data_IF_973602720807
#
_entry.id   IF_973602720807
#
_cell.length_a   1.000
_cell.length_b   1.000
_cell.length_c   1.000
_cell.angle_alpha   90.00
_cell.angle_beta   90.00
_cell.angle_gamma   90.00
#
_symmetry.space_group_name_H-M   'P 1'
#
loop_
_entity.id
_entity.type
_entity.pdbx_description
1 polymer ?
#
# COMPACT_ATOMS: atom_id res chain seq x y z
N UNK A 1 20.45 -7.50 -2.17
CA UNK A 1 21.08 -8.30 -1.71
C UNK A 1 21.84 -7.82 -0.72
N UNK A 2 23.22 -7.22 -1.16
CA UNK A 2 24.01 -6.88 -0.73
C UNK A 2 23.80 -6.08 1.16
N UNK A 3 22.54 -5.58 0.78
CA UNK A 3 21.82 -5.18 2.27
C UNK A 3 21.46 -6.50 3.58
N UNK A 4 20.84 -7.52 2.79
CA UNK A 4 20.18 -8.39 3.19
C UNK A 4 21.83 -9.11 3.63
N UNK A 5 22.65 -9.48 3.72
CA UNK A 5 24.44 -9.57 4.19
C UNK A 5 24.02 -9.01 5.20
N UNK A 6 23.67 -7.08 5.88
CA UNK A 6 24.37 -6.39 6.86
C UNK A 6 23.24 -7.00 7.82
N UNK A 7 22.27 -7.26 7.57
CA UNK A 7 20.70 -6.33 8.51
C UNK A 7 20.78 -7.65 9.72
N UNK A 8 20.72 -6.68 10.79
CA UNK A 8 20.84 -6.79 12.17
C UNK A 8 20.02 -8.05 12.68
N UNK A 9 20.55 -8.63 13.17
CA UNK A 9 19.51 -9.99 13.50
C UNK A 9 18.18 -9.35 14.40
N UNK A 10 17.77 -8.80 14.65
CA UNK A 10 16.77 -8.02 15.43
C UNK A 10 15.86 -7.63 14.23
N UNK A 11 16.80 -7.57 12.85
CA UNK A 11 15.72 -7.81 11.76
C UNK A 11 15.67 -8.36 11.01
N UNK A 12 15.81 -9.63 11.13
CA UNK A 12 16.11 -10.62 10.12
C UNK A 12 14.41 -11.69 10.05
N UNK A 13 13.69 -11.27 10.79
CA UNK A 13 11.99 -11.06 10.18
C UNK A 13 11.20 -10.32 10.03
N UNK A 14 12.26 -9.17 10.04
CA UNK A 14 10.83 -7.78 9.23
C UNK A 14 10.77 -8.44 7.59
N UNK A 15 10.12 -7.58 7.19
CA UNK A 15 9.47 -7.31 5.82
C UNK A 15 10.87 -6.09 5.43
N UNK A 16 11.32 -6.09 4.04
CA UNK A 16 11.91 -4.90 3.69
C UNK A 16 10.96 -4.69 2.75
N UNK A 17 10.63 -3.32 2.77
CA UNK A 17 9.86 -2.28 2.16
C UNK A 17 11.35 -1.48 1.11
N UNK A 18 10.68 -0.94 -0.61
CA UNK A 18 11.33 -0.49 -1.12
C UNK A 18 10.17 1.14 -0.87
N UNK A 19 10.52 2.61 -1.55
CA UNK A 19 9.64 3.34 -1.87
C UNK A 19 9.32 3.27 -3.02
N UNK A 20 7.94 3.56 -3.63
CA UNK A 20 7.40 3.99 -4.97
C UNK A 20 7.66 5.19 -5.16
N UNK A 21 8.71 5.51 -6.52
CA UNK A 21 8.50 6.92 -7.11
C UNK A 21 7.94 7.01 -8.98
N UNK A 22 7.52 8.02 -8.92
CA UNK A 22 6.41 8.03 -9.99
C UNK A 22 7.60 7.88 -11.40
N UNK A 23 7.35 7.81 -12.25
CA UNK A 23 7.94 7.12 -13.57
C UNK A 23 7.77 8.61 -14.62
N UNK A 24 6.70 9.55 -14.37
CA UNK A 24 6.51 10.79 -15.55
C UNK A 24 7.14 11.74 -14.47
N UNK A 25 7.59 11.43 -12.83
CA UNK A 25 8.26 12.34 -12.44
C UNK A 25 9.20 12.14 -11.42
N UNK A 26 10.39 11.41 -12.14
CA UNK A 26 10.73 10.21 -11.26
C UNK A 26 11.58 11.06 -9.87
N UNK A 27 11.91 12.07 -9.46
CA UNK A 27 12.25 12.85 -8.29
C UNK A 27 11.02 12.76 -6.81
N UNK A 28 9.76 12.19 -7.74
CA UNK A 28 8.46 12.56 -6.85
C UNK A 28 8.29 11.20 -6.15
N UNK A 29 8.16 11.47 -4.37
CA UNK A 29 8.28 9.52 -3.96
C UNK A 29 6.38 9.58 -3.55
N UNK A 30 5.87 8.84 -4.08
CA UNK A 30 4.34 8.27 -3.68
C UNK A 30 4.35 7.84 -2.62
N UNK A 31 4.94 6.59 -2.02
CA UNK A 31 5.37 6.29 -0.57
C UNK A 31 6.58 5.02 -0.25
N UNK A 32 6.66 5.20 0.86
CA UNK A 32 7.70 4.76 1.49
C UNK A 32 7.23 3.71 3.13
N UNK A 33 6.84 2.97 2.43
CA UNK A 33 5.60 2.40 3.34
C UNK A 33 4.32 2.68 3.87
N UNK A 34 3.45 1.79 4.41
CA UNK A 34 2.02 2.79 5.01
C UNK A 34 1.66 1.70 5.96
N UNK A 35 0.67 2.90 6.45
CA UNK A 35 -0.49 2.38 7.59
C UNK A 35 -1.61 2.16 7.09
N UNK A 36 -2.37 0.84 7.33
CA UNK A 36 -3.81 0.35 7.52
C UNK A 36 -4.64 1.54 8.52
N UNK A 37 -5.14 2.41 8.39
CA UNK A 37 -5.74 3.67 9.64
C UNK A 37 -7.42 3.70 8.67
N UNK A 38 -8.21 3.45 9.71
CA UNK A 38 -10.14 3.33 9.73
C UNK A 38 -9.96 3.01 8.05
N UNK A 39 -9.80 1.46 8.16
CA UNK A 39 -10.51 0.48 6.40
C UNK A 39 -9.65 1.53 5.23
N UNK A 40 -8.47 2.14 5.80
CA UNK A 40 -7.77 2.92 4.33
C UNK A 40 -6.18 3.11 4.50
N UNK A 41 -5.94 2.82 3.25
CA UNK A 41 -4.09 3.03 3.19
C UNK A 41 -4.09 4.33 3.60
N UNK A 42 -3.23 4.37 4.52
CA UNK A 42 -2.18 5.74 4.43
C UNK A 42 -0.62 5.89 4.24
N UNK A 43 -0.36 6.52 3.13
CA UNK A 43 0.91 6.11 2.74
C UNK A 43 2.02 6.83 3.54
N UNK A 44 2.81 6.79 3.74
CA UNK A 44 4.33 7.58 4.35
C UNK A 44 4.95 7.71 3.11
N UNK A 45 5.45 8.86 3.82
CA UNK A 45 6.63 10.21 2.66
C UNK A 45 6.14 10.45 1.04
N UNK A 46 4.39 10.37 1.75
CA UNK A 46 3.65 11.26 -0.03
C UNK A 46 3.82 12.26 -0.21
N UNK A 47 4.34 12.63 -1.30
CA UNK A 47 4.93 14.17 -1.80
C UNK A 47 6.27 14.57 -1.33
N UNK A 48 7.11 13.71 -1.01
CA UNK A 48 8.37 13.92 -1.06
C UNK A 48 9.07 13.98 -2.30
N UNK A 49 9.47 15.68 -2.40
CA UNK A 49 10.39 15.99 -3.61
C UNK A 49 11.95 15.36 -2.94
N UNK A 50 12.74 14.18 -4.15
CA UNK A 50 13.72 13.72 -3.69
C UNK A 50 15.14 14.64 -4.05
N UNK A 51 14.63 16.14 -4.78
CA UNK A 51 15.01 17.05 -5.23
C UNK A 51 15.97 17.88 -3.65
N UNK A 52 14.87 18.10 -2.85
CA UNK A 52 14.89 18.56 -1.92
C UNK A 52 15.62 17.78 -0.56
N UNK A 53 16.85 18.38 0.23
CA UNK A 53 17.79 18.11 0.97
C UNK A 53 16.89 17.92 1.94
N UNK A 54 16.30 19.10 2.44
CA UNK A 54 15.31 18.99 3.53
C UNK A 54 14.41 17.91 3.55
N UNK A 55 13.51 17.56 2.55
CA UNK A 55 12.48 16.71 2.17
C UNK A 55 12.92 15.43 2.45
N UNK A 56 14.57 14.98 1.86
CA UNK A 56 15.12 13.85 1.89
C UNK A 56 15.33 13.44 3.45
N UNK A 57 16.01 14.70 3.90
CA UNK A 57 16.29 14.17 5.57
C UNK A 57 15.16 14.03 6.25
N UNK A 58 14.02 14.56 6.35
CA UNK A 58 12.83 14.42 7.02
C UNK A 58 12.25 12.96 6.67
N UNK A 59 12.72 12.32 5.37
CA UNK A 59 12.39 11.06 4.96
C UNK A 59 13.03 9.39 5.61
N UNK A 60 14.38 10.27 6.45
CA UNK A 60 14.90 9.30 6.88
C UNK A 60 15.08 8.87 8.18
N UNK A 61 13.99 9.97 8.79
CA UNK A 61 13.07 9.12 9.87
C UNK A 61 12.22 8.12 10.09
N UNK A 62 12.46 7.00 11.00
CA UNK A 62 11.88 5.80 10.78
C UNK A 62 10.15 6.24 11.12
N UNK A 63 9.47 5.34 9.99
CA UNK A 63 7.46 5.56 10.40
C UNK A 63 7.43 3.82 10.51
N UNK A 64 6.65 4.00 11.27
CA UNK A 64 5.86 2.76 11.80
C UNK A 64 4.99 2.76 10.16
N UNK A 65 4.74 1.47 10.08
CA UNK A 65 4.21 0.74 8.90
C UNK A 65 3.37 -0.72 9.08
N UNK A 66 2.42 -0.75 8.35
CA UNK A 66 1.55 -2.20 8.74
C UNK A 66 1.79 -3.40 8.18
N UNK A 67 2.22 -2.59 6.71
CA UNK A 67 2.77 -3.70 5.09
C UNK A 67 3.63 -2.94 4.49
N UNK A 68 4.22 -3.47 3.53
CA UNK A 68 4.86 -3.28 2.55
C UNK A 68 4.08 -3.84 1.23
N UNK A 69 4.35 -2.34 0.30
CA UNK A 69 3.46 -2.75 -1.25
C UNK A 69 4.46 -3.49 -1.84
N UNK A 70 3.51 -4.67 -2.53
CA UNK A 70 4.51 -5.40 -2.98
C UNK A 70 4.87 -4.94 -4.79
N UNK A 71 5.24 -3.92 -4.79
CA UNK A 71 6.34 -3.34 -5.84
C UNK A 71 7.37 -3.49 -5.93
N UNK A 72 7.42 -3.31 -4.39
CA UNK A 72 8.96 -4.31 -3.70
C UNK A 72 9.21 -4.34 -2.68
N UNK A 73 8.80 -5.75 -2.04
CA UNK A 73 8.97 -6.35 -0.73
C UNK A 73 9.82 -7.27 -0.44
N UNK A 74 10.60 -7.92 0.18
CA UNK A 74 11.44 -8.87 0.59
C UNK A 74 10.60 -9.61 1.71
N UNK A 75 10.13 -10.87 2.04
CA UNK A 75 9.25 -11.21 2.81
C UNK A 75 10.28 -12.52 3.01
N UNK A 76 10.81 -12.34 4.45
CA UNK A 76 11.16 -13.37 5.33
C UNK A 76 10.63 -14.81 4.65
N UNK A 77 10.97 -16.15 4.63
CA UNK A 77 11.02 -16.95 4.33
C UNK A 77 9.86 -17.68 5.12
N UNK A 78 9.77 -17.64 6.86
CA UNK A 78 9.11 -18.56 7.63
C UNK A 78 7.76 -18.01 6.96
N UNK A 79 7.58 -16.83 6.91
CA UNK A 79 5.77 -16.25 6.49
C UNK A 79 5.87 -17.23 5.37
N UNK A 80 6.63 -17.87 4.28
CA UNK A 80 5.60 -18.47 2.83
C UNK A 80 5.53 -20.15 3.02
N UNK A 81 4.32 -20.10 3.41
CA UNK A 81 3.68 -21.23 4.13
C UNK A 81 2.19 -21.77 3.34
N UNK A 82 1.95 -23.14 3.25
CA UNK A 82 0.84 -23.34 2.49
C UNK A 82 -0.52 -22.54 3.32
N UNK A 83 -0.08 -22.80 4.37
CA UNK A 83 -1.42 -21.87 5.57
C UNK A 83 -1.38 -20.61 5.97
N UNK A 84 -0.74 -19.73 4.91
CA UNK A 84 -0.44 -18.64 5.01
C UNK A 84 0.22 -17.95 3.66
N UNK A 85 -0.83 -18.14 2.45
CA UNK A 85 -0.95 -17.63 1.76
C UNK A 85 -1.30 -16.31 1.26
N UNK A 86 -1.25 -15.59 0.40
CA UNK A 86 -2.56 -14.03 -0.09
C UNK A 86 -3.36 -14.31 -0.33
N UNK A 87 -4.05 -13.42 -0.08
CA UNK A 87 -5.56 -13.81 -0.78
C UNK A 87 -5.82 -13.66 -1.79
N UNK A 88 -6.58 -14.66 -2.52
CA UNK A 88 -6.88 -14.81 -4.30
C UNK A 88 -7.69 -14.02 -4.14
N UNK A 89 -7.33 -12.24 -3.97
CA UNK A 89 -8.24 -11.09 -4.60
C UNK A 89 -7.67 -10.44 -6.36
N UNK A 90 -6.82 -11.18 -6.71
CA UNK A 90 -6.33 -10.88 -8.05
C UNK A 90 -5.61 -9.57 -8.13
N UNK A 91 -6.03 -8.26 -8.01
CA UNK A 91 -5.33 -6.86 -7.68
C UNK A 91 -5.62 -6.43 -6.42
N UNK A 92 -4.79 -5.24 -5.63
CA UNK A 92 -5.08 -4.60 -4.87
C UNK A 92 -5.74 -5.63 -3.28
N UNK A 93 -4.92 -4.66 -2.29
CA UNK A 93 -4.96 -5.32 -1.46
C UNK A 93 -4.82 -6.17 -0.65
N UNK A 94 -3.99 -7.34 -1.89
CA UNK A 94 -3.70 -8.70 -1.08
C UNK A 94 -1.91 -8.15 -0.59
N UNK A 95 -1.16 -7.36 -0.52
CA UNK A 95 -0.21 -6.98 -0.05
C UNK A 95 -0.34 -6.60 1.54
N UNK A 96 -1.75 -5.46 1.66
CA UNK A 96 -2.04 -4.95 3.02
C UNK A 96 -2.65 -5.94 3.96
N UNK A 97 -3.39 -7.11 3.51
CA UNK A 97 -4.06 -8.08 4.09
C UNK A 97 -2.51 -9.40 4.63
N UNK A 98 -2.09 -9.60 4.05
CA UNK A 98 -0.56 -10.18 4.42
C UNK A 98 0.14 -9.74 5.03
N UNK A 99 0.22 -8.34 5.44
CA UNK A 99 1.30 -7.84 5.97
C UNK A 99 0.28 -7.46 7.42
N UNK A 100 -0.60 -7.03 7.37
CA UNK A 100 -1.41 -6.72 8.89
C UNK A 100 -1.51 -8.14 9.76
N UNK A 101 -2.06 -9.02 8.83
CA UNK A 101 -2.50 -10.67 9.68
C UNK A 101 -1.17 -11.38 10.06
N UNK A 102 0.13 -10.86 9.45
CA UNK A 102 1.45 -11.17 10.16
C UNK A 102 1.98 -10.37 10.93
N UNK A 103 1.31 -9.45 11.08
CA UNK A 103 1.84 -8.58 12.01
C UNK A 103 3.38 -8.23 12.60
N UNK A 104 3.62 -8.10 11.37
CA UNK A 104 5.87 -8.47 11.28
C UNK A 104 6.35 -7.12 11.69
N UNK A 105 7.27 -6.55 11.57
CA UNK A 105 8.29 -5.46 11.61
C UNK A 105 8.24 -4.99 9.74
N UNK A 106 7.67 -4.07 9.86
CA UNK A 106 7.98 -3.46 8.24
C UNK A 106 9.24 -2.70 8.82
N UNK A 107 10.55 -2.58 7.38
CA UNK A 107 11.47 -1.76 7.31
C UNK A 107 11.72 -1.35 5.86
N UNK A 108 11.42 -0.06 6.20
CA UNK A 108 11.56 0.91 4.91
C UNK A 108 12.59 1.50 4.28
N UNK A 109 13.67 0.90 3.33
CA UNK A 109 14.94 1.62 2.95
C UNK A 109 15.23 2.56 2.35
N UNK A 110 15.27 3.71 2.68
CA UNK A 110 15.94 4.83 1.70
C UNK A 110 16.97 4.50 0.81
N UNK A 111 16.89 4.93 -0.69
CA UNK A 111 17.68 4.43 -1.59
C UNK A 111 17.40 2.97 -2.34
N UNK A 112 16.28 2.13 -1.75
CA UNK A 112 15.74 1.22 -2.45
C UNK A 112 14.53 1.66 -2.88
N UNK A 113 14.54 1.67 -4.18
CA UNK A 113 13.05 2.02 -5.37
C UNK A 113 12.80 1.30 -6.13
N UNK A 114 11.42 1.73 -6.66
CA UNK A 114 10.89 1.43 -8.27
C UNK A 114 10.15 2.76 -8.34
N UNK A 115 10.03 3.01 -10.30
CA UNK A 115 9.20 3.54 -10.74
C UNK A 115 8.49 2.95 -11.43
N UNK A 116 7.29 3.84 -10.80
CA UNK A 116 6.01 3.13 -11.27
C UNK A 116 4.90 4.36 -12.03
N UNK A 117 4.05 4.08 -12.98
CA UNK A 117 3.27 4.22 -13.51
C UNK A 117 2.00 5.18 -12.78
N UNK A 118 1.95 6.43 -12.88
CA UNK A 118 0.85 7.07 -12.20
C UNK A 118 -0.38 6.61 -12.32
N UNK A 119 -1.03 5.98 -10.68
CA UNK A 119 -1.75 5.48 -10.79
C UNK A 119 -3.59 6.11 -11.15
N UNK A 120 -3.47 7.24 -10.88
CA UNK A 120 -4.11 8.07 -11.85
C UNK A 120 -4.91 7.86 -13.43
N UNK A 121 -3.44 7.68 -14.07
CA UNK A 121 -4.21 7.72 -15.74
C UNK A 121 -4.64 5.46 -15.74
N UNK A 122 -4.67 5.25 -14.77
CA UNK A 122 -4.87 3.58 -15.20
C UNK A 122 -6.39 3.74 -14.75
N UNK A 123 -7.14 5.10 -14.14
CA UNK A 123 -8.11 4.52 -13.56
C UNK A 123 -9.57 4.03 -14.55
N UNK A 124 -10.02 3.29 -14.21
CA UNK A 124 -11.65 2.44 -14.98
C UNK A 124 -12.31 1.32 -14.44
N UNK A 125 -13.37 1.13 -14.51
CA UNK A 125 -14.31 1.00 -14.04
C UNK A 125 -13.57 -0.33 -13.26
N UNK A 126 -13.17 -1.88 -14.16
CA UNK A 126 -12.47 -3.00 -13.70
C UNK A 126 -11.80 -2.44 -12.68
N UNK A 127 -10.64 -1.66 -12.57
CA UNK A 127 -9.88 -0.80 -11.17
C UNK A 127 -10.71 -0.46 -10.50
N UNK A 128 -11.70 -0.18 -10.71
CA UNK A 128 -13.10 0.56 -9.13
C UNK A 128 -13.51 -0.82 -8.76
N UNK A 129 -14.17 -1.18 -9.60
CA UNK A 129 -14.71 -2.91 -8.55
C UNK A 129 -13.55 -3.81 -7.88
N UNK A 130 -12.84 -3.99 -8.60
CA UNK A 130 -11.67 -4.37 -7.51
C UNK A 130 -10.97 -3.75 -6.50
N UNK A 131 -10.62 -2.18 -6.26
CA UNK A 131 -10.73 -1.98 -5.51
C UNK A 131 -11.42 -1.41 -4.08
N UNK A 132 -13.00 -0.95 -3.75
CA UNK A 132 -14.43 -1.45 -3.62
C UNK A 132 -14.19 -3.04 -3.00
N UNK A 133 -14.20 -4.23 -3.96
CA UNK A 133 -14.43 -5.04 -3.53
C UNK A 133 -13.50 -5.63 -2.55
N UNK A 134 -12.32 -5.60 -3.30
CA UNK A 134 -11.40 -6.05 -2.39
C UNK A 134 -11.19 -5.18 -1.13
N UNK A 135 -11.32 -3.64 -1.22
CA UNK A 135 -11.42 -3.09 0.28
C UNK A 135 -12.46 -3.74 1.32
N UNK A 136 -13.43 -3.83 0.96
CA UNK A 136 -14.08 -4.35 1.79
C UNK A 136 -13.78 -6.22 2.38
N UNK A 137 -13.67 -7.10 1.52
CA UNK A 137 -13.04 -8.06 1.77
C UNK A 137 -11.61 -7.90 3.26
N UNK A 138 -11.02 -7.21 2.60
CA UNK A 138 -9.65 -6.94 3.37
C UNK A 138 -10.48 -6.50 5.21
N UNK A 139 -11.25 -5.28 4.82
CA UNK A 139 -11.93 -4.57 6.43
C UNK A 139 -12.68 -6.40 6.74
N UNK A 140 -13.02 -6.88 6.04
CA UNK A 140 -14.15 -8.04 6.76
C UNK A 140 -13.21 -8.93 7.59
N UNK A 141 -11.95 -9.03 7.19
CA UNK A 141 -11.01 -10.08 7.75
C UNK A 141 -10.00 -9.29 8.48
N UNK A 142 -9.93 -8.55 8.92
CA UNK A 142 -8.93 -7.77 9.87
C UNK A 142 -9.97 -6.79 11.19
N UNK A 143 -9.38 -7.30 12.42
CA UNK A 143 -9.80 -6.58 13.57
C UNK A 143 -9.70 -4.78 13.24
N UNK A 144 -9.25 -4.63 12.96
CA UNK A 144 -8.88 -2.78 11.88
C UNK A 144 -9.93 -2.46 11.44
N UNK A 145 -10.74 -3.38 10.94
CA UNK A 145 -12.17 -2.89 10.17
C UNK A 145 -13.04 -1.00 10.32
N UNK A 146 -13.31 -0.48 9.37
CA UNK A 146 -14.78 0.49 9.84
C UNK A 146 -15.58 -0.14 10.04
N UNK A 147 -16.64 0.23 10.57
CA UNK A 147 -18.24 -0.20 11.04
C UNK A 147 -18.95 0.01 9.42
N UNK A 148 -19.75 -0.99 9.33
CA UNK A 148 -20.27 -1.09 7.97
C UNK A 148 -21.06 0.01 7.64
N UNK A 149 -21.50 0.62 8.28
CA UNK A 149 -22.13 2.31 8.33
C UNK A 149 -21.19 3.44 7.63
N UNK A 150 -19.72 2.92 7.98
CA UNK A 150 -18.95 3.71 7.86
C UNK A 150 -18.14 3.34 6.21
N UNK A 151 -18.15 1.98 6.02
CA UNK A 151 -17.41 1.41 4.73
C UNK A 151 -18.90 1.97 4.11
N UNK A 152 -19.80 2.15 4.16
CA UNK A 152 -21.23 1.92 2.56
C UNK A 152 -21.14 3.60 2.78
N UNK A 153 -21.08 4.40 3.45
CA UNK A 153 -20.32 6.01 3.78
C UNK A 153 -19.63 5.98 2.43
N UNK A 154 -18.53 5.98 2.51
CA UNK A 154 -17.23 5.98 1.76
C UNK A 154 -17.41 4.98 0.40
N UNK A 155 -18.34 4.32 0.18
CA UNK A 155 -18.72 3.99 -1.41
C UNK A 155 -19.58 5.17 -1.64
N UNK A 156 -20.53 5.47 -0.59
CA UNK A 156 -21.42 6.27 -1.70
C UNK A 156 -20.34 7.60 -1.98
N UNK A 157 -19.70 8.27 -1.14
CA UNK A 157 -18.68 9.36 -1.46
C UNK A 157 -17.93 9.20 -2.81
N UNK A 158 -17.47 7.80 -2.93
CA UNK A 158 -16.62 7.23 -4.24
C UNK A 158 -17.67 7.59 -5.22
N UNK A 159 -18.56 6.90 -4.87
CA UNK A 159 -19.58 6.54 -6.69
C UNK A 159 -19.99 8.29 -6.64
N UNK A 160 -20.18 9.32 -5.72
CA UNK A 160 -20.62 10.68 -6.25
C UNK A 160 -19.43 11.17 -6.84
N UNK A 161 -18.25 10.44 -6.34
CA UNK A 161 -17.30 11.05 -6.77
C UNK A 161 -16.76 10.96 -8.33
N UNK A 162 -16.82 9.97 -8.77
CA UNK A 162 -17.26 9.44 -10.20
C UNK A 162 -18.55 10.40 -11.13
N UNK A 163 -19.75 9.83 -10.34
CA UNK A 163 -20.94 10.82 -11.46
C UNK A 163 -20.22 11.95 -11.69
N UNK A 164 -19.97 13.00 -10.23
CA UNK A 164 -19.23 14.07 -10.71
C UNK A 164 -18.02 14.42 -11.48
N UNK A 165 -17.61 13.62 -11.99
CA UNK A 165 -16.06 13.72 -12.90
C UNK A 165 -17.03 13.06 -14.26
N UNK A 166 -18.48 12.25 -14.28
CA UNK A 166 -19.06 12.29 -15.67
C UNK A 166 -18.52 10.42 -16.11
N UNK A 167 -17.87 9.86 -15.22
CA UNK A 167 -17.39 8.53 -14.57
C UNK A 167 -18.71 7.55 -15.06
N UNK A 168 -19.18 7.31 -15.21
CA UNK A 168 -20.33 6.58 -15.25
C UNK A 168 -20.25 5.18 -14.89
N UNK A 169 -19.46 4.46 -15.88
CA UNK A 169 -18.79 3.07 -15.92
C UNK A 169 -18.13 2.78 -14.35
N UNK A 170 -17.38 3.66 -13.87
CA UNK A 170 -16.84 3.70 -12.86
C UNK A 170 -17.53 3.35 -11.81
N UNK A 171 -18.43 4.34 -11.86
CA UNK A 171 -19.56 4.56 -10.65
C UNK A 171 -20.78 3.32 -10.24
N UNK A 172 -20.59 3.00 -11.50
CA UNK A 172 -21.47 1.56 -11.33
C UNK A 172 -20.44 0.16 -10.90
N UNK A 173 -19.08 0.28 -10.97
CA UNK A 173 -18.24 -0.40 -11.09
C UNK A 173 -17.89 -0.37 -9.14
N UNK A 174 -18.22 0.73 -9.08
CA UNK A 174 -18.22 0.77 -7.29
C UNK A 174 -19.01 0.49 -6.47
#
# INVERSE_FOLDING_TARGET
ILFLKFIKEEYTDAFVSGAMLRKDLSYYQVESGALWNDGKIKSNGHGVDLRSTFMVLNNNMESESDYAAWWFCTIPIKYIRNDNLPLPVFVFNDDVDYGIRNGCKIITLNGICVWHDAFESKRNAMRCYYESRNQLIVNSCNKRSLEVKDLIKDLKKTIMMEINLYQYENAQAT
#
